data_IF_966529242447
#
_entry.id   IF_966529242447
#
_cell.length_a   1.000
_cell.length_b   1.000
_cell.length_c   1.000
_cell.angle_alpha   90.00
_cell.angle_beta   90.00
_cell.angle_gamma   90.00
#
_symmetry.space_group_name_H-M   'P 1'
#
loop_
_entity.id
_entity.type
_entity.pdbx_description
1 polymer ?
#
# COMPACT_ATOMS: atom_id res chain seq x y z
N UNK A 1 -15.59 2.17 -29.06
CA UNK A 1 -14.26 2.24 -29.62
C UNK A 1 -13.75 0.99 -29.13
N UNK A 2 -12.78 0.32 -29.55
CA UNK A 2 -11.64 -0.76 -28.42
C UNK A 2 -10.95 -0.03 -28.08
N UNK A 3 -10.52 -0.32 -26.94
CA UNK A 3 -9.73 0.28 -25.87
C UNK A 3 -8.25 -0.05 -26.90
N UNK A 4 -7.36 0.90 -25.85
CA UNK A 4 -6.12 0.90 -26.22
C UNK A 4 -5.33 -0.74 -25.29
N UNK A 5 -4.27 -1.19 -26.62
CA UNK A 5 -4.30 -2.66 -25.79
C UNK A 5 -2.49 -2.01 -24.57
N UNK A 6 -2.63 -2.77 -24.10
CA UNK A 6 -1.33 -2.20 -23.06
C UNK A 6 -0.23 -3.36 -23.21
N UNK A 7 1.41 -2.55 -23.89
CA UNK A 7 2.00 -3.44 -24.45
C UNK A 7 3.07 -3.11 -22.83
N UNK A 8 3.64 -4.48 -22.65
CA UNK A 8 4.68 -4.42 -21.54
C UNK A 8 5.77 -4.65 -22.14
N UNK A 9 6.69 -3.32 -22.40
CA UNK A 9 7.89 -3.13 -23.00
C UNK A 9 8.59 -2.72 -21.96
N UNK A 10 8.74 -2.37 -20.71
CA UNK A 10 9.60 -2.27 -19.66
C UNK A 10 9.10 -3.08 -18.74
N UNK A 11 10.26 -3.27 -17.71
CA UNK A 11 9.67 -4.48 -15.83
C UNK A 11 8.54 -3.85 -15.34
N UNK A 12 7.57 -3.97 -14.77
CA UNK A 12 6.69 -3.41 -13.35
C UNK A 12 6.65 -3.27 -12.74
N UNK A 13 7.08 -1.78 -11.94
CA UNK A 13 7.36 -1.88 -10.24
C UNK A 13 6.30 -1.07 -9.90
N UNK A 14 5.63 -1.65 -8.92
CA UNK A 14 4.87 -0.56 -7.68
C UNK A 14 5.60 0.05 -6.90
N UNK A 15 5.34 1.43 -7.03
CA UNK A 15 5.86 2.32 -5.56
C UNK A 15 4.25 3.21 -5.17
N UNK A 16 4.91 4.06 -4.35
CA UNK A 16 3.79 4.83 -3.77
C UNK A 16 4.42 5.95 -2.45
N UNK A 17 3.45 7.22 -2.37
CA UNK A 17 3.96 8.09 -1.35
C UNK A 17 3.28 7.60 -0.02
N UNK A 18 4.20 7.69 1.04
CA UNK A 18 3.44 7.56 2.23
C UNK A 18 4.39 9.05 3.26
N UNK A 19 3.55 9.55 4.14
CA UNK A 19 4.28 10.24 5.19
C UNK A 19 3.60 11.00 5.64
N UNK A 20 3.40 11.94 6.45
CA UNK A 20 2.80 13.11 7.44
C UNK A 20 1.57 13.57 6.25
N UNK A 21 0.70 14.25 6.81
CA UNK A 21 -0.43 14.90 6.08
C UNK A 21 0.20 16.03 5.82
N UNK A 22 -0.16 16.82 5.14
CA UNK A 22 0.33 18.38 4.34
C UNK A 22 1.69 18.33 3.66
N UNK A 23 2.54 17.13 3.90
CA UNK A 23 3.67 16.93 3.45
C UNK A 23 4.18 17.19 2.23
N UNK A 24 3.28 16.97 1.26
CA UNK A 24 3.05 17.31 -0.04
C UNK A 24 3.24 15.75 -0.57
N UNK A 25 2.63 14.47 -0.57
CA UNK A 25 2.70 13.47 -1.19
C UNK A 25 1.80 13.99 -2.50
N UNK A 26 0.91 14.16 -2.51
CA UNK A 26 0.02 14.40 -3.86
C UNK A 26 0.39 15.10 -4.66
N UNK A 27 1.43 16.27 -3.99
CA UNK A 27 1.82 17.49 -4.97
C UNK A 27 3.48 16.64 -5.31
N UNK A 28 4.22 15.62 -4.86
CA UNK A 28 4.81 14.73 -5.55
C UNK A 28 4.66 13.79 -6.71
N UNK A 29 3.50 13.50 -5.99
CA UNK A 29 2.52 12.57 -7.25
C UNK A 29 2.53 12.91 -8.66
N UNK A 30 1.75 14.25 -8.59
CA UNK A 30 1.50 15.20 -9.78
C UNK A 30 3.11 15.31 -10.64
N UNK A 31 3.85 16.17 -9.15
CA UNK A 31 5.03 16.52 -10.36
C UNK A 31 5.90 15.36 -10.95
N UNK A 32 6.08 14.19 -10.05
CA UNK A 32 6.97 12.52 -11.02
C UNK A 32 5.84 12.59 -11.95
N UNK A 33 4.48 12.95 -11.95
CA UNK A 33 4.09 12.41 -13.68
C UNK A 33 4.08 13.38 -14.82
N UNK A 34 3.98 14.26 -14.81
CA UNK A 34 4.78 15.71 -15.07
C UNK A 34 5.96 15.78 -15.59
N UNK A 35 6.72 15.75 -14.84
CA UNK A 35 8.38 15.37 -15.26
C UNK A 35 9.23 13.85 -15.86
N UNK A 36 8.19 13.32 -15.53
CA UNK A 36 8.09 11.26 -16.39
C UNK A 36 8.07 11.92 -17.68
N UNK A 37 6.43 12.63 -18.38
CA UNK A 37 6.32 12.96 -19.17
C UNK A 37 7.40 13.68 -20.15
N UNK A 38 7.56 14.90 -19.52
CA UNK A 38 8.56 15.70 -20.59
C UNK A 38 9.86 15.16 -20.74
N UNK A 39 10.52 14.46 -19.56
CA UNK A 39 11.85 13.57 -19.92
C UNK A 39 11.67 11.82 -20.40
N UNK A 40 10.91 11.48 -20.73
CA UNK A 40 10.46 10.58 -20.72
C UNK A 40 9.94 9.97 -21.56
N UNK A 41 8.60 10.65 -21.81
CA UNK A 41 6.98 10.65 -22.40
C UNK A 41 5.92 9.79 -21.16
N UNK A 42 4.81 9.73 -22.17
CA UNK A 42 3.79 9.39 -21.26
C UNK A 42 2.55 10.46 -21.21
N UNK A 43 1.63 10.64 -20.28
CA UNK A 43 0.40 11.08 -19.94
C UNK A 43 1.28 11.58 -18.78
N UNK A 44 1.02 13.11 -18.04
CA UNK A 44 1.16 14.07 -16.63
C UNK A 44 -0.54 14.11 -16.28
N UNK A 45 -0.30 14.07 -15.13
CA UNK A 45 -1.73 13.50 -14.14
C UNK A 45 -1.80 14.89 -13.53
N UNK A 46 -2.85 16.15 -13.55
CA UNK A 46 -3.24 17.18 -13.18
C UNK A 46 -3.43 16.54 -11.37
N UNK A 47 -2.75 17.62 -10.81
CA UNK A 47 -3.10 17.44 -8.93
C UNK A 47 -4.55 16.99 -9.06
N UNK A 48 -5.80 17.98 -9.93
CA UNK A 48 -6.80 17.81 -9.35
C UNK A 48 -7.47 16.82 -9.55
N UNK A 49 -6.67 15.48 -10.55
CA UNK A 49 -6.85 14.81 -10.96
C UNK A 49 -6.86 13.34 -10.27
N UNK A 50 -5.98 13.38 -9.09
CA UNK A 50 -5.16 12.83 -8.05
C UNK A 50 -6.21 12.62 -7.11
N UNK A 51 -6.65 13.69 -6.32
CA UNK A 51 -7.47 14.00 -5.11
C UNK A 51 -8.70 14.19 -6.27
N UNK A 52 -9.89 13.30 -6.55
CA UNK A 52 -10.82 13.09 -7.79
C UNK A 52 -12.07 13.20 -6.88
N UNK A 53 -12.21 12.48 -5.30
CA UNK A 53 -13.59 12.65 -4.30
C UNK A 53 -13.71 14.65 -4.52
N UNK A 54 -14.98 14.97 -3.99
CA UNK A 54 -15.30 16.36 -3.81
C UNK A 54 -15.45 16.18 -2.35
N UNK A 55 -15.08 15.45 -1.52
CA UNK A 55 -14.85 15.70 0.12
C UNK A 55 -12.94 15.81 0.36
N UNK A 56 -12.96 14.67 -0.83
CA UNK A 56 -11.10 15.25 -0.66
C UNK A 56 -10.68 16.41 -1.14
N UNK A 57 -10.99 17.36 -1.87
CA UNK A 57 -10.91 18.98 -2.75
C UNK A 57 -11.64 19.59 -1.54
N UNK A 58 -12.41 19.69 -0.91
CA UNK A 58 -13.16 20.17 -0.33
C UNK A 58 -12.26 20.58 1.16
N UNK A 59 -11.87 19.04 1.72
CA UNK A 59 -10.99 19.46 2.75
C UNK A 59 -9.44 19.00 2.56
N UNK A 60 -8.87 18.99 1.38
CA UNK A 60 -7.81 19.66 0.84
C UNK A 60 -6.85 18.31 1.10
N UNK A 61 -7.18 16.91 1.49
CA UNK A 61 -6.34 15.73 2.01
C UNK A 61 -6.80 14.73 1.34
N UNK A 62 -6.02 14.32 1.27
CA UNK A 62 -5.91 12.56 0.02
C UNK A 62 -6.63 11.55 1.76
N UNK A 63 -8.18 10.86 0.71
CA UNK A 63 -9.12 10.43 1.99
C UNK A 63 -8.70 8.88 1.09
N UNK A 64 -8.97 8.14 -0.18
CA UNK A 64 -8.89 6.93 -0.95
C UNK A 64 -7.66 7.18 -1.39
N UNK A 65 -6.84 5.64 -1.51
CA UNK A 65 -5.26 5.71 -2.49
C UNK A 65 -6.27 6.08 -3.94
N UNK A 66 -5.03 6.64 -4.84
CA UNK A 66 -5.20 7.11 -5.91
C UNK A 66 -4.29 6.52 -6.57
N UNK A 67 -4.41 5.87 -8.05
CA UNK A 67 -3.31 5.13 -8.41
C UNK A 67 -2.91 5.95 -10.13
N UNK A 68 -1.56 6.57 -10.36
CA UNK A 68 -1.41 6.98 -11.37
C UNK A 68 -0.25 6.23 -12.18
N UNK A 69 0.24 6.23 -13.23
CA UNK A 69 1.64 5.27 -14.00
C UNK A 69 2.28 6.47 -14.40
N UNK A 70 3.70 6.09 -14.74
CA UNK A 70 4.35 6.93 -15.02
C UNK A 70 5.58 6.06 -15.72
N UNK A 71 6.67 6.30 -16.45
CA UNK A 71 7.55 5.26 -16.95
C UNK A 71 9.11 6.05 -17.04
N UNK A 72 9.97 5.40 -16.50
CA UNK A 72 11.36 5.85 -17.25
C UNK A 72 11.96 5.44 -18.38
N UNK A 73 13.53 5.59 -18.42
CA UNK A 73 13.77 4.61 -19.42
C UNK A 73 13.95 3.05 -19.16
N UNK A 74 14.01 3.16 -17.71
CA UNK A 74 14.33 1.20 -17.67
C UNK A 74 13.06 0.91 -16.79
N UNK A 75 12.26 1.75 -16.80
CA UNK A 75 10.59 0.92 -15.70
C UNK A 75 9.42 1.75 -16.16
N UNK A 76 8.51 0.73 -15.88
CA UNK A 76 7.35 0.98 -16.03
C UNK A 76 6.98 1.68 -14.38
N UNK A 77 6.08 2.40 -13.79
CA UNK A 77 5.93 2.76 -12.75
C UNK A 77 4.28 2.50 -12.31
N UNK A 78 3.92 1.87 -11.38
CA UNK A 78 2.57 2.08 -11.08
C UNK A 78 2.33 2.82 -9.48
N UNK A 79 2.07 4.10 -9.19
CA UNK A 79 2.19 4.59 -8.28
C UNK A 79 0.86 4.63 -7.46
N UNK A 80 1.12 4.40 -6.19
CA UNK A 80 0.03 4.62 -5.30
C UNK A 80 0.15 5.83 -4.63
N UNK A 81 -0.62 7.02 -4.87
CA UNK A 81 -0.55 8.25 -3.68
C UNK A 81 -1.28 7.75 -2.52
N UNK A 82 -0.73 7.58 -1.07
CA UNK A 82 -1.33 7.21 0.14
C UNK A 82 -1.85 8.41 1.06
N UNK A 83 -3.19 8.36 1.43
CA UNK A 83 -3.76 9.40 2.72
C UNK A 83 -2.54 9.43 3.83
N UNK A 84 -2.52 10.57 4.07
CA UNK A 84 -1.60 11.24 5.18
C UNK A 84 -2.15 10.81 6.65
N UNK A 85 -3.57 11.28 6.66
CA UNK A 85 -3.99 11.38 7.87
C UNK A 85 -4.50 10.50 8.58
N UNK A 86 -4.37 10.25 10.14
CA UNK A 86 -4.28 9.31 10.42
C UNK A 86 -6.01 8.37 10.96
N UNK A 87 -6.93 9.20 10.46
CA UNK A 87 -8.40 8.87 10.25
C UNK A 87 -8.35 7.74 8.72
N UNK A 88 -7.55 7.69 7.71
CA UNK A 88 -7.58 6.85 6.64
C UNK A 88 -6.22 5.88 6.55
N UNK A 89 -5.78 5.30 7.77
CA UNK A 89 -4.82 4.42 7.76
C UNK A 89 -5.24 3.06 7.26
N UNK A 90 -6.49 3.00 7.16
CA UNK A 90 -6.57 1.48 6.53
C UNK A 90 -6.14 1.68 5.12
N UNK A 91 -6.51 3.07 4.56
CA UNK A 91 -6.25 2.95 3.00
C UNK A 91 -4.79 2.99 2.47
N UNK A 92 -4.04 3.74 3.90
CA UNK A 92 -2.50 3.84 3.86
C UNK A 92 -2.43 2.43 3.67
N UNK A 93 -2.68 1.40 4.77
CA UNK A 93 -2.12 -0.20 5.02
C UNK A 93 -2.26 -0.43 3.55
N UNK A 94 -3.63 -0.40 3.41
CA UNK A 94 -3.97 -1.14 1.71
C UNK A 94 -3.05 -0.85 0.75
N UNK A 95 -2.39 0.36 0.42
CA UNK A 95 -1.80 1.14 -0.33
C UNK A 95 -0.46 0.90 0.06
N UNK A 96 0.32 0.81 0.73
CA UNK A 96 1.40 0.08 0.98
C UNK A 96 1.65 -1.02 0.81
N UNK A 97 0.31 -1.75 1.01
CA UNK A 97 0.88 -3.27 0.97
C UNK A 97 1.39 -3.88 -0.12
N UNK A 98 0.82 -3.17 -1.66
CA UNK A 98 1.35 -2.83 -2.49
C UNK A 98 2.25 -2.81 -3.43
N UNK A 99 3.19 -1.77 -2.42
CA UNK A 99 4.58 -1.20 -2.68
C UNK A 99 5.64 -2.40 -2.97
N UNK A 100 6.15 -2.34 -4.15
CA UNK A 100 7.86 -2.87 -3.83
C UNK A 100 8.97 -1.82 -3.37
N UNK A 101 8.36 -0.81 -3.45
CA UNK A 101 9.49 0.60 -2.93
C UNK A 101 8.58 1.75 -2.40
N UNK A 102 8.43 1.89 -1.10
CA UNK A 102 8.03 3.61 -0.47
C UNK A 102 8.63 4.85 -0.82
N UNK A 103 7.98 5.59 -1.60
CA UNK A 103 8.98 7.72 -0.96
C UNK A 103 8.37 8.34 -0.09
N UNK A 104 8.91 7.98 1.20
CA UNK A 104 8.98 9.14 2.25
C UNK A 104 8.91 10.05 1.52
N UNK A 105 7.89 10.80 2.01
CA UNK A 105 7.38 12.33 1.74
C UNK A 105 8.05 13.14 3.21
N UNK A 106 8.82 14.00 3.66
CA UNK A 106 9.35 14.26 4.74
C UNK A 106 9.48 15.77 4.81
N UNK A 107 8.65 16.68 5.27
CA UNK A 107 8.96 18.46 4.76
C UNK A 107 10.38 18.73 5.43
N UNK A 108 11.08 19.40 5.00
CA UNK A 108 12.44 20.05 5.29
C UNK A 108 12.32 21.31 5.84
N UNK A 109 10.71 22.33 6.06
CA UNK A 109 10.61 22.64 7.11
C UNK A 109 10.64 21.94 8.80
N UNK A 110 9.39 20.87 8.58
CA UNK A 110 8.59 20.69 9.21
C UNK A 110 9.70 18.92 10.19
N UNK A 111 10.44 18.98 9.69
CA UNK A 111 10.51 17.52 9.80
C UNK A 111 9.82 15.73 9.79
N UNK A 112 10.48 15.46 10.97
CA UNK A 112 9.58 13.96 10.97
C UNK A 112 8.50 14.34 11.89
N UNK A 113 6.85 14.08 11.72
CA UNK A 113 5.60 14.08 12.18
C UNK A 113 5.48 13.08 12.71
N UNK A 114 4.52 13.18 13.79
CA UNK A 114 3.82 11.65 14.40
C UNK A 114 3.37 10.47 13.60
N UNK A 115 2.33 10.87 12.52
CA UNK A 115 2.75 10.30 11.28
C UNK A 115 3.85 9.67 9.99
N UNK A 116 4.63 10.27 10.28
CA UNK A 116 5.92 9.56 9.64
C UNK A 116 6.27 8.43 10.18
N UNK A 117 6.62 8.83 11.97
CA UNK A 117 6.82 7.67 12.38
C UNK A 117 5.58 6.19 12.16
N UNK A 118 4.49 6.24 12.07
CA UNK A 118 3.42 5.22 12.05
C UNK A 118 4.08 4.82 10.38
N UNK A 119 3.71 5.55 9.39
CA UNK A 119 3.73 5.16 8.34
C UNK A 119 5.04 4.29 8.09
N UNK A 120 6.17 4.27 8.72
CA UNK A 120 7.15 4.10 8.54
C UNK A 120 7.13 2.11 9.46
N UNK A 121 6.59 2.82 10.11
CA UNK A 121 5.90 1.33 10.97
C UNK A 121 5.06 0.29 9.94
N UNK A 122 4.16 1.08 9.69
CA UNK A 122 3.46 0.23 8.67
C UNK A 122 3.55 -0.23 7.49
N UNK A 123 4.89 0.47 7.49
CA UNK A 123 5.06 -0.42 6.12
C UNK A 123 5.96 -1.05 6.24
N UNK A 124 7.03 -0.90 6.98
CA UNK A 124 7.52 -2.21 7.82
C UNK A 124 6.85 -3.57 7.98
N UNK A 125 5.87 -3.43 8.79
CA UNK A 125 4.72 -4.47 9.22
C UNK A 125 4.28 -5.32 7.59
N UNK A 126 3.75 -4.08 6.91
CA UNK A 126 3.00 -5.03 5.52
C UNK A 126 4.10 -5.62 4.89
N UNK A 127 5.31 -5.35 4.96
CA UNK A 127 6.81 -6.26 4.20
C UNK A 127 7.15 -5.17 2.97
N UNK A 128 6.89 -3.49 3.17
CA UNK A 128 7.95 -2.83 2.24
C UNK A 128 8.94 -3.09 2.19
N UNK A 129 9.75 -3.07 0.94
CA UNK A 129 11.34 -4.07 1.19
C UNK A 129 12.40 -2.55 1.01
N UNK A 130 11.92 -1.70 0.97
CA UNK A 130 12.84 -0.50 0.13
C UNK A 130 11.67 0.91 0.51
N UNK A 131 12.67 2.11 0.89
CA UNK A 131 12.37 2.99 1.31
C UNK A 131 13.29 4.35 0.90
N UNK A 132 13.00 5.14 -0.06
CA UNK A 132 13.70 6.06 -0.64
C UNK A 132 13.20 7.82 -0.10
N UNK A 133 14.02 8.58 0.10
CA UNK A 133 13.32 9.74 1.20
C UNK A 133 13.51 10.93 -0.15
N UNK A 134 12.24 11.60 0.47
CA UNK A 134 12.14 12.99 -0.65
C UNK A 134 11.53 13.58 0.51
N UNK A 135 12.71 14.30 0.99
CA UNK A 135 12.74 15.92 1.54
C UNK A 135 12.44 17.17 1.07
N UNK A 136 10.53 17.33 0.98
CA UNK A 136 9.99 17.73 -0.11
C UNK A 136 9.61 19.53 1.15
N UNK A 137 9.38 20.52 0.23
CA UNK A 137 9.69 22.01 0.45
C UNK A 137 10.77 22.52 1.07
N UNK A 138 12.09 22.17 0.02
CA UNK A 138 13.19 22.82 0.32
C UNK A 138 13.19 24.48 0.18
N UNK A 139 12.23 24.59 -0.72
CA UNK A 139 12.42 26.25 -0.88
C UNK A 139 11.00 26.98 0.35
N UNK A 140 11.07 26.48 1.27
CA UNK A 140 10.87 27.18 2.55
C UNK A 140 12.04 26.84 3.48
N UNK A 141 12.83 26.53 3.23
CA UNK A 141 14.12 26.46 4.23
C UNK A 141 15.35 26.45 3.74
N UNK A 142 15.85 27.72 4.04
CA UNK A 142 17.34 28.02 2.85
C UNK A 142 18.21 27.47 4.33
N UNK A 143 18.20 27.60 5.10
CA UNK A 143 19.26 26.93 6.38
C UNK A 143 19.65 25.56 6.29
N UNK A 144 20.85 25.41 5.72
CA UNK A 144 21.78 23.81 5.06
C UNK A 144 21.76 23.11 6.51
N UNK A 145 22.16 23.93 7.86
CA UNK A 145 22.45 23.27 8.89
C UNK A 145 20.90 22.38 9.47
N UNK A 146 19.99 23.17 9.22
CA UNK A 146 18.63 22.91 9.40
C UNK A 146 18.25 21.54 8.24
N UNK A 147 18.49 21.50 7.02
CA UNK A 147 18.28 20.50 6.33
C UNK A 147 19.29 19.36 7.09
N UNK A 148 20.33 19.13 6.98
CA UNK A 148 21.28 18.31 8.01
C UNK A 148 20.66 17.83 8.89
N UNK A 149 19.89 18.80 9.96
CA UNK A 149 19.50 18.09 10.78
C UNK A 149 18.37 17.51 10.51
N UNK A 150 17.62 17.86 10.17
CA UNK A 150 16.13 16.59 9.64
C UNK A 150 16.24 15.55 8.82
N UNK A 151 17.91 15.66 8.07
CA UNK A 151 18.26 14.93 7.65
C UNK A 151 18.48 13.39 8.31
N UNK A 152 19.59 13.67 9.60
CA UNK A 152 20.15 12.95 10.27
C UNK A 152 18.01 12.35 11.04
N UNK A 153 18.21 13.39 11.64
CA UNK A 153 16.55 12.56 12.24
C UNK A 153 15.74 11.51 11.89
N UNK A 154 15.46 11.70 10.31
CA UNK A 154 14.83 10.80 9.17
C UNK A 154 16.08 9.29 9.14
N UNK A 155 16.88 9.43 9.50
CA UNK A 155 18.28 8.31 9.47
C UNK A 155 18.23 7.22 10.34
N UNK A 156 17.93 8.47 11.76
CA UNK A 156 17.68 7.82 12.89
C UNK A 156 16.09 6.99 12.49
N UNK A 157 15.64 7.71 12.71
CA UNK A 157 13.93 6.79 12.69
C UNK A 157 13.70 5.33 11.59
N UNK A 158 14.68 5.85 10.77
CA UNK A 158 14.72 4.59 9.33
C UNK A 158 15.52 3.41 10.28
N UNK A 159 16.42 3.73 10.91
CA UNK A 159 17.14 3.51 11.51
C UNK A 159 16.43 2.31 12.88
N UNK A 160 15.69 2.95 13.68
CA UNK A 160 14.80 2.76 14.25
C UNK A 160 13.76 1.23 14.01
N UNK A 161 12.96 2.10 12.91
CA UNK A 161 12.41 0.95 12.27
C UNK A 161 13.03 -0.22 11.38
N UNK A 162 14.12 -0.61 11.98
CA UNK A 162 14.62 -1.81 10.58
C UNK A 162 14.62 -1.33 9.41
N UNK A 163 14.89 -0.39 9.03
CA UNK A 163 15.28 0.00 7.57
C UNK A 163 16.80 0.65 7.35
N UNK A 164 17.95 0.11 6.56
CA UNK A 164 18.81 0.66 6.55
C UNK A 164 19.23 2.42 6.22
N UNK A 165 18.85 3.04 7.24
CA UNK A 165 18.35 4.37 7.73
C UNK A 165 20.13 5.42 6.99
N UNK A 166 21.06 4.58 7.09
CA UNK A 166 22.21 5.08 6.50
C UNK A 166 22.68 5.28 5.27
N UNK A 167 22.38 3.96 4.19
CA UNK A 167 22.42 3.92 3.09
C UNK A 167 21.03 4.14 2.23
N UNK A 168 19.88 4.59 3.06
CA UNK A 168 18.99 5.51 2.37
C UNK A 168 19.16 6.73 1.71
N UNK A 169 18.90 6.16 0.15
CA UNK A 169 18.71 7.47 -0.34
C UNK A 169 18.22 8.64 0.12
N UNK A 170 18.39 9.74 0.59
CA UNK A 170 17.73 11.15 0.53
C UNK A 170 17.52 12.07 -0.43
N UNK A 171 16.78 12.40 -1.06
CA UNK A 171 16.80 13.13 -2.47
C UNK A 171 16.27 14.62 -1.74
N UNK A 172 16.64 15.71 -1.61
CA UNK A 172 16.34 17.25 -0.98
C UNK A 172 15.38 17.95 -2.82
N UNK A 173 14.36 18.45 -2.15
CA UNK A 173 13.43 19.13 -3.64
C UNK A 173 12.35 19.94 -3.04
N UNK A 174 11.73 20.08 -4.14
CA UNK A 174 10.35 21.13 -4.24
C UNK A 174 9.90 20.20 -5.03
N UNK A 175 8.51 19.86 -4.80
CA UNK A 175 7.45 19.53 -5.61
C UNK A 175 6.65 20.23 -6.24
N UNK A 176 6.50 21.39 -5.41
CA UNK A 176 5.77 22.60 -5.94
C UNK A 176 6.66 22.92 -6.95
N UNK A 177 7.65 23.55 -6.98
CA UNK A 177 8.87 23.89 -7.96
C UNK A 177 8.85 23.32 -9.21
N UNK A 178 9.43 21.99 -8.85
CA UNK A 178 9.02 21.06 -10.04
C UNK A 178 7.71 20.72 -10.95
N UNK A 179 6.83 21.44 -10.41
CA UNK A 179 5.23 21.43 -10.91
C UNK A 179 5.52 22.81 -11.76
N UNK A 180 5.76 23.86 -11.49
CA UNK A 180 6.21 25.27 -12.11
C UNK A 180 6.90 25.36 -12.75
N UNK A 181 7.81 23.78 -13.25
CA UNK A 181 8.60 23.85 -14.43
C UNK A 181 10.05 24.91 -13.71
N UNK A 182 10.50 25.01 -12.46
CA UNK A 182 11.65 25.74 -11.93
C UNK A 182 13.03 24.67 -12.22
N UNK A 183 13.83 25.02 -12.96
CA UNK A 183 14.84 24.48 -13.32
C UNK A 183 16.44 24.70 -12.38
N UNK A 184 16.25 24.95 -11.24
CA UNK A 184 17.10 24.87 -10.04
C UNK A 184 16.96 23.48 -9.89
N UNK A 185 18.35 23.40 -8.81
CA UNK A 185 18.55 21.63 -8.27
C UNK A 185 17.13 21.27 -7.99
N UNK A 186 16.38 22.29 -7.04
CA UNK A 186 15.37 21.65 -5.57
C UNK A 186 14.04 21.65 -6.55
N UNK A 187 13.87 22.07 -8.19
CA UNK A 187 12.98 21.80 -8.58
C UNK A 187 12.67 20.61 -9.96
N UNK A 188 12.75 20.95 -10.92
CA UNK A 188 12.47 19.84 -12.07
C UNK A 188 13.90 18.82 -11.75
N UNK A 189 14.83 18.92 -11.36
CA UNK A 189 15.98 18.31 -11.44
C UNK A 189 16.04 17.18 -10.32
N UNK A 190 15.10 17.58 -9.00
CA UNK A 190 15.36 16.93 -7.86
C UNK A 190 14.23 15.69 -8.08
N UNK A 191 13.11 16.21 -8.71
CA UNK A 191 12.28 15.08 -9.11
C UNK A 191 12.90 13.83 -10.50
N UNK A 192 13.63 13.99 -11.47
CA UNK A 192 14.08 13.32 -12.27
C UNK A 192 15.49 12.30 -11.66
N UNK A 193 15.86 13.20 -10.46
CA UNK A 193 16.83 12.39 -9.16
C UNK A 193 16.33 11.16 -8.41
N UNK A 194 15.28 11.89 -8.48
CA UNK A 194 13.81 10.99 -7.59
C UNK A 194 13.91 9.86 -8.67
N UNK A 195 13.33 9.96 -9.71
CA UNK A 195 13.39 8.46 -10.46
C UNK A 195 14.71 7.79 -10.89
N UNK A 196 15.45 8.52 -10.95
CA UNK A 196 16.67 7.98 -11.26
C UNK A 196 17.29 6.60 -9.99
N UNK A 197 17.13 7.41 -9.03
CA UNK A 197 17.09 6.76 -7.55
C UNK A 197 16.36 5.55 -7.46
N UNK A 198 14.60 5.72 -7.77
CA UNK A 198 14.26 4.37 -7.79
C UNK A 198 14.68 3.43 -8.95
N UNK A 199 14.93 4.12 -10.10
CA UNK A 199 15.20 2.89 -10.97
C UNK A 199 17.07 2.51 -10.76
N UNK A 200 17.34 3.02 -9.89
CA UNK A 200 18.58 1.96 -9.14
C UNK A 200 18.75 1.34 -8.06
N UNK A 201 17.91 1.65 -6.88
CA UNK A 201 18.07 1.95 -5.38
C UNK A 201 16.68 1.03 -5.20
N UNK A 202 15.72 0.66 -5.84
CA UNK A 202 14.11 -0.21 -6.24
C UNK A 202 14.88 -1.60 -6.82
N UNK A 203 15.28 -2.77 -6.52
CA UNK A 203 15.48 -3.65 -7.60
C UNK A 203 14.43 -4.26 -8.23
N UNK A 204 14.74 -4.74 -9.12
CA UNK A 204 12.95 -5.17 -9.83
C UNK A 204 12.96 -6.68 -9.20
N UNK A 205 11.57 -6.26 -8.75
CA UNK A 205 10.83 -7.28 -8.32
C UNK A 205 10.94 -8.98 -8.53
N UNK A 206 10.62 -9.90 -7.92
CA UNK A 206 10.31 -11.45 -7.74
C UNK A 206 8.86 -11.65 -8.15
N UNK A 207 8.57 -12.03 -9.12
CA UNK A 207 6.88 -11.95 -9.67
C UNK A 207 6.99 -13.46 -9.42
N UNK A 208 5.65 -13.82 -8.34
CA UNK A 208 5.30 -15.41 -8.70
C UNK A 208 4.54 -15.88 -9.06
N UNK A 209 4.50 -15.82 -10.08
CA UNK A 209 3.65 -16.10 -11.60
C UNK A 209 3.19 -17.60 -11.79
N UNK A 210 3.79 -18.23 -11.30
CA UNK A 210 3.95 -19.82 -11.60
C UNK A 210 2.79 -20.37 -9.95
N UNK A 211 2.57 -19.23 -9.31
CA UNK A 211 1.50 -19.51 -8.23
C UNK A 211 -0.14 -19.97 -8.92
N UNK A 212 -1.14 -20.20 -7.77
CA UNK A 212 -2.09 -20.04 -8.37
C UNK A 212 -2.52 -18.76 -7.87
N UNK A 213 -3.83 -18.37 -9.22
CA UNK A 213 -4.13 -16.90 -9.12
C UNK A 213 -4.34 -16.36 -7.74
N UNK A 214 -4.12 -15.33 -7.38
CA UNK A 214 -4.96 -14.95 -6.28
C UNK A 214 -4.81 -13.10 -6.38
N UNK A 215 -5.90 -12.31 -6.02
CA UNK A 215 -6.31 -10.76 -6.22
C UNK A 215 -6.62 -10.68 -5.26
N UNK A 216 -5.88 -9.62 -3.86
CA UNK A 216 -6.82 -9.11 -3.08
C UNK A 216 -8.06 -7.73 -3.60
N UNK A 217 -9.28 -8.16 -3.41
CA UNK A 217 -9.81 -6.86 -3.73
C UNK A 217 -9.91 -5.49 -2.59
N UNK A 218 -9.59 -5.06 -3.41
CA UNK A 218 -9.15 -3.36 -3.31
C UNK A 218 -10.37 -2.09 -3.31
N UNK A 219 -10.72 -2.17 -4.88
CA UNK A 219 -12.11 -1.55 -5.34
C UNK A 219 -13.21 -2.31 -5.91
N UNK A 220 -14.47 -1.89 -5.80
CA UNK A 220 -15.32 -2.43 -6.61
C UNK A 220 -16.31 -1.38 -7.50
N UNK A 221 -16.43 -1.77 -8.77
CA UNK A 221 -17.29 -0.52 -9.61
C UNK A 221 -17.85 -1.13 -10.89
N UNK A 222 -19.06 -0.65 -11.03
CA UNK A 222 -19.81 -0.54 -12.22
C UNK A 222 -19.61 0.19 -13.20
N UNK A 223 -19.05 -0.96 -14.54
CA UNK A 223 -19.38 -0.05 -15.74
C UNK A 223 -20.66 -0.22 -16.34
N UNK A 224 -20.94 0.83 -16.72
CA UNK A 224 -22.34 0.85 -17.79
C UNK A 224 -22.11 -0.48 -19.03
N UNK A 225 -22.88 -1.41 -19.42
CA UNK A 225 -22.87 -2.21 -20.48
C UNK A 225 -21.99 -3.06 -20.18
N UNK A 226 -20.79 -3.46 -19.09
CA UNK A 226 -19.89 -4.51 -18.83
C UNK A 226 -19.75 -4.77 -17.94
N UNK A 227 -20.85 -4.62 -16.67
CA UNK A 227 -21.09 -5.14 -15.43
C UNK A 227 -20.33 -4.99 -13.92
N UNK A 228 -19.68 -5.43 -13.16
CA UNK A 228 -18.63 -5.36 -12.20
C UNK A 228 -17.38 -5.29 -12.47
N UNK A 229 -16.37 -5.25 -11.83
CA UNK A 229 -15.46 -4.47 -12.27
C UNK A 229 -14.85 -4.73 -10.71
N UNK A 230 -13.72 -5.52 -10.16
CA UNK A 230 -13.06 -5.23 -8.77
C UNK A 230 -11.49 -5.34 -9.07
N UNK A 231 -10.76 -4.24 -8.48
CA UNK A 231 -9.55 -3.81 -8.85
C UNK A 231 -8.89 -4.19 -7.47
N UNK A 232 -7.19 -4.06 -7.99
CA UNK A 232 -6.68 -4.62 -7.02
C UNK A 232 -5.21 -5.56 -7.47
N UNK A 233 -4.11 -5.45 -6.54
CA UNK A 233 -2.70 -5.79 -7.00
C UNK A 233 -2.76 -7.61 -6.90
N UNK A 234 -2.30 -8.00 -8.32
CA UNK A 234 -2.32 -10.03 -8.01
C UNK A 234 -1.09 -9.90 -7.33
N UNK A 235 -1.36 -10.41 -6.18
CA UNK A 235 -0.27 -11.62 -5.08
C UNK A 235 0.53 -12.43 -6.17
N UNK A 236 0.01 -13.74 -6.62
CA UNK A 236 0.52 -14.64 -6.93
C UNK A 236 -0.66 -14.86 -8.55
N UNK A 237 -0.02 -15.56 -9.63
CA UNK A 237 -0.08 -16.51 -10.80
C UNK A 237 -0.47 -15.08 -11.62
N UNK A 238 -1.56 -15.81 -12.74
CA UNK A 238 -2.01 -14.91 -13.74
C UNK A 238 -3.59 -15.37 -13.89
N UNK A 239 -3.90 -14.23 -14.42
CA UNK A 239 -5.56 -14.51 -14.74
C UNK A 239 -5.87 -14.21 -16.64
N UNK A 240 -5.90 -14.88 -16.77
CA UNK A 240 -6.89 -14.81 -18.38
C UNK A 240 -8.34 -14.22 -18.45
N UNK A 241 -8.49 -13.73 -19.98
CA UNK A 241 -10.32 -13.93 -19.75
C UNK A 241 -10.59 -15.19 -20.34
N UNK A 242 -11.40 -15.97 -19.64
CA UNK A 242 -12.35 -16.57 -19.69
C UNK A 242 -12.00 -17.71 -18.85
N UNK A 243 -10.64 -17.42 -17.47
CA UNK A 243 -10.34 -18.07 -16.50
C UNK A 243 -11.72 -18.32 -16.02
N UNK A 244 -12.41 -19.37 -14.97
CA UNK A 244 -13.08 -19.47 -14.01
C UNK A 244 -12.58 -19.08 -12.58
N UNK A 245 -13.00 -18.62 -11.70
CA UNK A 245 -12.76 -17.72 -10.65
C UNK A 245 -13.50 -17.76 -9.46
N UNK A 246 -13.26 -17.91 -8.10
CA UNK A 246 -13.97 -17.67 -6.79
C UNK A 246 -13.78 -16.51 -5.91
N UNK A 247 -14.92 -15.34 -5.97
CA UNK A 247 -14.48 -15.16 -4.44
C UNK A 247 -14.81 -15.36 -3.14
N UNK A 248 -13.95 -14.98 -2.42
CA UNK A 248 -13.52 -15.80 -1.16
C UNK A 248 -13.38 -14.94 0.06
N UNK A 249 -13.72 -15.36 0.99
CA UNK A 249 -13.97 -14.31 2.19
C UNK A 249 -15.21 -13.45 2.50
N UNK A 250 -15.36 -13.21 3.64
CA UNK A 250 -16.33 -12.22 4.39
C UNK A 250 -17.87 -12.67 3.78
N UNK A 251 -17.98 -13.40 3.15
CA UNK A 251 -19.39 -13.62 2.64
C UNK A 251 -19.10 -14.85 1.72
N UNK A 252 -20.30 -15.84 1.66
CA UNK A 252 -20.46 -17.12 0.93
C UNK A 252 -19.12 -16.99 -0.22
N UNK A 253 -18.19 -18.06 -0.30
CA UNK A 253 -17.69 -18.94 -1.59
C UNK A 253 -18.37 -18.51 -2.97
N UNK A 254 -18.33 -17.59 -4.18
CA UNK A 254 -19.17 -17.70 -4.89
C UNK A 254 -18.34 -17.65 -6.62
N UNK A 255 -18.56 -18.24 -7.20
CA UNK A 255 -18.04 -18.65 -8.37
C UNK A 255 -18.23 -17.63 -9.48
N UNK A 256 -17.47 -17.37 -10.47
CA UNK A 256 -17.18 -15.99 -11.77
C UNK A 256 -16.54 -16.52 -12.56
N UNK A 257 -16.26 -15.71 -13.82
CA UNK A 257 -15.76 -15.68 -14.70
C UNK A 257 -15.04 -14.42 -14.60
N UNK A 258 -13.56 -14.36 -15.36
CA UNK A 258 -12.74 -13.48 -15.70
C UNK A 258 -13.61 -13.21 -17.40
N UNK A 259 -13.99 -11.81 -17.86
CA UNK A 259 -14.56 -11.40 -18.69
C UNK A 259 -13.77 -10.69 -19.52
N UNK A 260 -12.57 -10.31 -18.58
CA UNK A 260 -11.69 -9.11 -19.09
C UNK A 260 -10.70 -8.34 -18.22
N UNK A 261 -9.49 -7.73 -18.39
CA UNK A 261 -8.88 -7.68 -17.50
C UNK A 261 -8.00 -5.72 -18.14
N UNK A 262 -7.96 -5.38 -17.33
CA UNK A 262 -7.46 -3.93 -17.54
C UNK A 262 -6.69 -3.27 -16.77
N UNK A 263 -5.47 -2.60 -16.83
CA UNK A 263 -4.90 -1.80 -16.57
C UNK A 263 -4.56 -0.27 -16.87
N UNK A 264 -4.70 0.85 -16.17
CA UNK A 264 -4.79 1.94 -16.46
C UNK A 264 -5.73 2.43 -17.68
N UNK A 265 -7.11 2.20 -17.78
CA UNK A 265 -7.60 1.80 -18.66
C UNK A 265 -7.32 1.52 -20.02
N UNK A 266 -6.37 0.55 -20.39
CA UNK A 266 -6.12 0.02 -21.14
C UNK A 266 -6.26 -1.66 -20.84
N UNK A 267 -6.81 -2.46 -21.98
CA UNK A 267 -6.83 -4.23 -21.78
C UNK A 267 -5.54 -4.46 -22.00
N UNK A 268 -5.75 -5.74 -21.15
CA UNK A 268 -4.93 -6.31 -21.24
C UNK A 268 -5.65 -7.91 -21.74
N UNK A 269 -4.35 -8.66 -22.36
CA UNK A 269 -4.78 -10.36 -22.26
C UNK A 269 -4.32 -10.88 -21.30
N UNK A 270 -4.06 -10.78 -20.10
CA UNK A 270 -3.61 -11.79 -19.35
C UNK A 270 -3.38 -10.46 -18.03
N UNK A 271 -3.56 -10.79 -16.55
CA UNK A 271 -3.08 -9.97 -15.79
C UNK A 271 -2.37 -11.07 -15.05
N UNK A 272 -0.83 -10.31 -14.78
CA UNK A 272 0.42 -10.95 -13.65
C UNK A 272 0.68 -10.51 -12.00
N UNK A 273 1.26 -11.75 -11.76
CA UNK A 273 1.36 -10.96 -10.16
C UNK A 273 1.95 -9.84 -10.52
N UNK A 274 2.09 -8.75 -9.28
CA UNK A 274 2.29 -7.63 -9.27
C UNK A 274 1.80 -6.60 -10.20
N UNK A 275 1.12 -6.80 -10.84
CA UNK A 275 0.13 -5.78 -11.93
C UNK A 275 -1.02 -5.40 -10.81
N UNK A 276 -1.14 -4.36 -10.80
CA UNK A 276 -2.85 -3.16 -10.25
C UNK A 276 -3.67 -3.25 -11.28
N UNK A 277 -4.47 -4.52 -11.47
CA UNK A 277 -5.41 -4.19 -12.66
C UNK A 277 -7.44 -4.46 -11.81
N UNK A 278 -7.57 -4.30 -13.09
CA UNK A 278 -9.53 -4.08 -12.80
C UNK A 278 -9.70 -5.44 -13.98
N UNK A 279 -10.85 -6.21 -13.06
CA UNK A 279 -11.09 -7.35 -13.21
C UNK A 279 -12.54 -7.96 -13.76
N UNK A 280 -12.79 -7.70 -15.12
CA UNK A 280 -14.26 -7.69 -15.16
C UNK A 280 -15.25 -9.00 -14.62
N UNK A 281 -15.73 -9.15 -14.07
CA UNK A 281 -16.43 -10.28 -13.64
C UNK A 281 -17.99 -10.55 -14.29
N UNK A 282 -18.15 -11.89 -14.37
CA UNK A 282 -19.45 -12.22 -15.53
C UNK A 282 -20.57 -12.68 -13.75
N UNK A 283 -21.47 -11.61 -14.12
CA UNK A 283 -22.28 -12.39 -13.58
C UNK A 283 -22.70 -12.32 -11.90
N UNK A 284 -21.94 -10.93 -11.90
CA UNK A 284 -21.64 -11.01 -10.37
C UNK A 284 -22.25 -9.17 -10.14
N UNK A 285 -23.68 -9.24 -9.26
CA UNK A 285 -23.94 -8.07 -8.96
C UNK A 285 -22.69 -7.26 -8.03
N UNK A 286 -22.40 -5.95 -8.20
CA UNK A 286 -21.85 -5.03 -7.07
C UNK A 286 -22.23 -5.24 -5.79
N UNK A 287 -22.78 -5.37 -5.23
CA UNK A 287 -23.80 -5.81 -3.88
C UNK A 287 -23.28 -7.25 -3.33
N UNK A 288 -22.66 -7.95 -4.10
CA UNK A 288 -22.48 -9.44 -4.20
C UNK A 288 -20.98 -9.31 -3.79
N UNK A 289 -20.06 -8.36 -3.95
CA UNK A 289 -18.88 -8.36 -3.92
C UNK A 289 -18.39 -7.04 -3.30
N UNK A 290 -17.41 -7.36 -2.15
CA UNK A 290 -16.74 -6.50 -1.45
C UNK A 290 -15.25 -6.50 -1.39
N UNK A 291 -15.06 -5.16 -0.46
CA UNK A 291 -13.20 -4.80 -0.50
C UNK A 291 -13.35 -6.00 0.85
N UNK A 292 -12.05 -6.38 0.73
CA UNK A 292 -11.21 -7.32 1.39
C UNK A 292 -11.67 -8.97 1.37
N UNK A 293 -12.77 -8.83 0.26
CA UNK A 293 -12.31 -10.30 -0.10
C UNK A 293 -11.37 -10.82 -1.30
N UNK A 294 -11.26 -11.88 -1.29
CA UNK A 294 -10.03 -12.02 -2.47
C UNK A 294 -10.39 -12.24 -3.54
N UNK A 295 -10.34 -12.60 -5.02
CA UNK A 295 -10.70 -13.09 -6.08
C UNK A 295 -9.18 -13.81 -6.82
N UNK A 296 -10.05 -15.55 -6.97
CA UNK A 296 -8.59 -16.77 -6.47
C UNK A 296 -8.94 -17.42 -7.56
N UNK A 297 -8.15 -18.34 -8.04
CA UNK A 297 -8.27 -19.65 -8.78
C UNK A 297 -9.31 -20.34 -7.86
N UNK A 298 -10.33 -21.25 -8.85
CA UNK A 298 -11.02 -22.22 -7.67
C UNK A 298 -10.64 -22.99 -7.01
N UNK A 299 -10.52 -23.54 -5.74
CA UNK A 299 -10.53 -24.34 -4.32
C UNK A 299 -8.91 -23.86 -4.44
N UNK A 300 -8.34 -23.02 -4.49
CA UNK A 300 -6.84 -22.32 -4.18
C UNK A 300 -6.90 -22.16 -2.90
N UNK A 301 -7.80 -20.96 -2.40
CA UNK A 301 -7.77 -20.49 -1.18
C UNK A 301 -9.18 -20.95 -0.30
N UNK A 302 -8.99 -20.62 0.99
CA UNK A 302 -10.54 -20.58 1.64
C UNK A 302 -10.83 -19.70 2.98
N UNK A 303 -11.91 -19.60 3.35
CA UNK A 303 -12.18 -18.37 4.31
C UNK A 303 -11.83 -19.14 5.22
N UNK A 304 -11.28 -18.72 6.44
CA UNK A 304 -11.50 -19.40 7.66
C UNK A 304 -11.40 -17.89 8.84
N UNK A 305 -12.16 -18.80 10.22
CA UNK A 305 -12.57 -17.93 11.50
C UNK A 305 -11.65 -18.23 12.55
N UNK A 306 -10.75 -18.60 12.40
CA UNK A 306 -10.02 -18.99 13.58
C UNK A 306 -8.73 -19.82 13.36
N UNK A 307 -7.43 -19.20 13.57
CA UNK A 307 -6.14 -19.29 13.73
C UNK A 307 -4.94 -19.16 14.59
N UNK A 308 -4.10 -20.49 14.85
CA UNK A 308 -3.00 -19.61 15.44
C UNK A 308 -2.17 -18.83 14.98
N UNK A 309 -1.61 -17.91 15.70
CA UNK A 309 -0.24 -16.60 15.33
C UNK A 309 0.29 -16.82 16.13
N UNK A 310 1.93 -15.80 15.16
CA UNK A 310 2.60 -15.47 16.32
C UNK A 310 2.31 -13.71 16.30
N UNK A 311 2.69 -13.52 17.55
CA UNK A 311 2.51 -12.22 17.49
C UNK A 311 3.22 -10.92 18.27
N UNK A 312 3.74 -10.03 17.47
CA UNK A 312 4.84 -9.01 18.14
C UNK A 312 3.82 -7.88 18.92
N UNK A 313 3.22 -7.57 20.08
CA UNK A 313 2.69 -6.41 20.66
C UNK A 313 3.93 -5.55 21.06
N UNK A 314 3.65 -4.28 19.94
CA UNK A 314 4.62 -3.25 20.32
C UNK A 314 4.24 -1.97 21.64
N UNK A 315 5.91 -2.16 21.70
CA UNK A 315 5.85 -1.28 23.13
C UNK A 315 5.45 0.28 23.38
N UNK A 316 5.29 0.44 24.54
CA UNK A 316 5.08 2.06 24.50
C UNK A 316 6.03 3.07 23.75
N UNK A 317 7.00 2.96 23.23
CA UNK A 317 7.93 3.44 22.92
C UNK A 317 7.95 3.58 21.05
N UNK A 318 7.25 2.74 20.90
CA UNK A 318 7.11 2.18 19.33
C UNK A 318 5.84 2.67 19.03
N UNK A 319 5.18 3.39 20.05
CA UNK A 319 3.78 4.27 19.51
C UNK A 319 2.94 2.93 19.61
N UNK A 320 3.12 1.71 20.71
CA UNK A 320 1.94 0.77 21.11
C UNK A 320 1.41 1.01 22.55
N UNK A 321 0.49 -0.03 22.60
CA UNK A 321 -0.05 0.04 24.28
C UNK A 321 0.90 0.09 25.10
N UNK A 322 0.08 0.92 26.71
CA UNK A 322 0.70 1.13 27.27
C UNK A 322 0.15 0.55 28.67
N UNK A 323 -0.77 -0.11 28.57
CA UNK A 323 -1.19 -1.38 29.46
C UNK A 323 -1.11 -2.81 28.98
N UNK A 324 -0.97 -3.83 29.69
CA UNK A 324 -0.60 -5.21 29.17
C UNK A 324 -2.85 -5.45 28.93
N UNK A 325 -2.85 -6.38 28.28
CA UNK A 325 -3.98 -7.32 27.92
C UNK A 325 -4.36 -8.46 28.03
N UNK A 326 -5.73 -9.35 28.53
CA UNK A 326 -5.70 -10.08 29.04
C UNK A 326 -6.71 -11.00 28.15
N UNK A 327 -7.30 -12.22 28.53
CA UNK A 327 -7.73 -12.98 27.59
C UNK A 327 -9.08 -12.42 27.15
N UNK A 328 -9.30 -12.92 25.77
CA UNK A 328 -10.64 -11.96 25.10
C UNK A 328 -10.26 -10.63 25.28
N UNK A 329 -9.15 -10.37 24.75
CA UNK A 329 -9.05 -8.96 24.16
C UNK A 329 -9.19 -9.09 22.63
N UNK A 330 -10.18 -7.70 22.03
CA UNK A 330 -11.11 -7.87 20.94
C UNK A 330 -10.39 -6.35 20.34
N UNK A 331 -9.19 -6.29 19.52
CA UNK A 331 -8.91 -5.74 18.39
C UNK A 331 -9.03 -5.74 16.92
N UNK A 332 -8.71 -5.13 16.35
CA UNK A 332 -8.98 -4.88 14.86
C UNK A 332 -7.96 -5.52 14.12
N UNK A 333 -7.90 -6.85 13.55
CA UNK A 333 -7.19 -7.72 12.89
C UNK A 333 -7.16 -6.98 11.47
N UNK A 334 -5.85 -6.49 10.54
CA UNK A 334 -5.83 -5.85 9.30
C UNK A 334 -5.21 -6.83 8.63
N UNK A 335 -6.03 -7.57 7.71
CA UNK A 335 -5.34 -8.20 6.85
C UNK A 335 -5.59 -8.01 5.32
N UNK A 336 -4.75 -7.98 4.12
CA UNK A 336 -4.76 -7.66 2.82
C UNK A 336 -5.07 -5.84 2.87
N UNK A 337 -6.42 -6.22 2.12
CA UNK A 337 -7.35 -4.66 2.42
C UNK A 337 -8.65 -4.66 3.20
N UNK A 338 -8.34 -5.21 4.17
CA UNK A 338 -9.30 -5.46 5.21
C UNK A 338 -9.36 -5.14 6.99
N UNK A 339 -10.39 -5.16 7.54
CA UNK A 339 -10.03 -5.35 8.61
C UNK A 339 -11.20 -5.54 8.94
N UNK A 340 -10.94 -6.87 10.14
CA UNK A 340 -12.00 -7.49 11.19
C UNK A 340 -11.24 -7.32 12.53
N UNK A 341 -12.53 -7.40 13.72
CA UNK A 341 -12.80 -7.87 14.77
C UNK A 341 -12.29 -9.11 15.33
N UNK A 342 -11.26 -9.43 16.17
CA UNK A 342 -10.88 -10.64 16.58
C UNK A 342 -10.94 -10.91 18.00
N UNK A 343 -10.76 -12.01 18.88
CA UNK A 343 -11.04 -12.50 20.43
C UNK A 343 -9.44 -12.97 20.55
N UNK A 344 -8.51 -12.43 20.93
CA UNK A 344 -7.40 -13.21 21.35
C UNK A 344 -7.65 -14.25 22.39
N UNK A 345 -7.72 -15.94 22.61
CA UNK A 345 -7.33 -16.52 23.50
C UNK A 345 -6.09 -17.13 23.51
N UNK A 346 -5.59 -16.39 25.04
CA UNK A 346 -4.09 -16.82 25.49
C UNK A 346 -3.67 -18.30 25.67
N UNK A 347 -2.23 -18.50 25.76
CA UNK A 347 -1.92 -19.91 25.87
C UNK A 347 -2.20 -20.06 27.29
N UNK A 348 -2.89 -21.31 27.91
CA UNK A 348 -2.76 -21.70 29.46
C UNK A 348 -1.78 -21.73 30.28
N UNK A 349 -2.05 -20.90 31.03
CA UNK A 349 -1.01 -20.13 32.10
C UNK A 349 -0.66 -19.29 32.23
N UNK A 350 -1.22 -18.25 30.93
CA UNK A 350 -0.99 -16.73 30.16
C UNK A 350 -1.83 -16.03 31.31
N UNK A 351 -1.89 -14.87 32.35
CA UNK A 351 -2.81 -14.14 32.11
C UNK A 351 -3.12 -13.10 31.66
N UNK A 352 -2.13 -12.29 31.34
CA UNK A 352 -2.04 -11.28 30.51
C UNK A 352 -0.45 -10.94 29.59
N UNK A 353 -0.47 -10.00 28.34
CA UNK A 353 0.31 -9.97 27.77
C UNK A 353 0.87 -8.74 28.18
N UNK A 354 2.19 -8.19 28.08
CA UNK A 354 2.67 -7.09 28.07
C UNK A 354 2.71 -6.34 26.77
N UNK A 355 3.03 -5.01 26.70
CA UNK A 355 3.79 -4.55 25.34
C UNK A 355 5.13 -4.93 25.48
N UNK A 356 6.00 -5.08 24.39
CA UNK A 356 6.73 -5.19 23.92
C UNK A 356 7.19 -7.54 24.15
N UNK A 357 5.81 -7.98 23.97
CA UNK A 357 6.18 -9.34 24.38
C UNK A 357 5.66 -9.52 22.74
N UNK A 358 6.45 -11.08 22.61
CA UNK A 358 6.21 -12.22 21.96
C UNK A 358 5.42 -13.50 22.42
N UNK A 359 4.41 -13.19 21.59
CA UNK A 359 3.20 -14.42 21.74
C UNK A 359 2.64 -14.56 20.92
N UNK A 360 2.21 -16.86 21.29
CA UNK A 360 1.58 -17.58 20.29
C UNK A 360 0.07 -17.53 21.35
N UNK A 361 -0.74 -17.49 20.17
CA UNK A 361 -1.81 -17.53 20.79
C UNK A 361 -2.63 -17.72 19.71
N UNK A 362 -4.21 -17.90 20.36
CA UNK A 362 -5.27 -18.26 19.25
C UNK A 362 -6.00 -16.81 18.94
N UNK A 363 -6.62 -16.83 17.58
CA UNK A 363 -7.41 -15.44 17.48
C UNK A 363 -8.63 -16.06 16.67
N UNK A 364 -9.75 -15.71 17.27
CA UNK A 364 -10.79 -16.13 16.25
C UNK A 364 -11.94 -14.42 16.31
N UNK A 365 -11.47 -14.80 14.95
CA UNK A 365 -12.49 -13.71 14.01
C UNK A 365 -14.16 -13.37 13.98
N UNK A 366 -14.98 -12.21 13.95
CA UNK A 366 -16.25 -12.20 13.56
C UNK A 366 -16.61 -12.76 12.59
N UNK A 367 -15.95 -12.69 11.47
CA UNK A 367 -15.87 -12.84 9.99
C UNK A 367 -15.11 -13.39 9.32
N UNK A 368 -15.16 -14.58 8.67
CA UNK A 368 -14.42 -15.44 7.81
C UNK A 368 -13.43 -14.53 6.85
N UNK A 369 -11.91 -15.04 6.72
CA UNK A 369 -11.52 -14.27 6.12
C UNK A 369 -10.56 -15.18 4.79
N UNK A 370 -10.34 -14.74 3.75
CA UNK A 370 -9.54 -16.08 2.68
C UNK A 370 -7.82 -15.74 3.60
N UNK A 371 -7.23 -16.46 3.87
CA UNK A 371 -6.03 -17.19 4.41
C UNK A 371 -5.47 -18.29 4.26
N UNK A 372 -4.09 -18.17 4.30
CA UNK A 372 -3.11 -18.95 4.28
C UNK A 372 -2.23 -19.40 5.46
N UNK A 373 -1.41 -19.71 5.98
CA UNK A 373 -0.23 -19.87 6.95
C UNK A 373 0.94 -18.90 6.49
N UNK A 374 0.88 -18.39 6.96
CA UNK A 374 2.07 -17.40 6.49
C UNK A 374 1.52 -15.94 6.44
N UNK A 375 0.34 -15.61 6.33
CA UNK A 375 -0.05 -14.57 5.93
C UNK A 375 0.19 -13.32 7.25
N UNK A 376 0.45 -12.31 6.87
CA UNK A 376 1.13 -11.30 7.71
C UNK A 376 0.01 -10.19 8.34
N UNK A 377 -0.48 -9.74 9.32
CA UNK A 377 -1.24 -9.03 9.69
C UNK A 377 -0.79 -8.52 11.05
N UNK A 378 -1.98 -6.79 10.76
CA UNK A 378 -1.34 -5.20 11.35
C UNK A 378 -2.30 -5.92 12.58
N UNK A 379 -2.56 -5.47 13.66
CA UNK A 379 -3.57 -5.42 15.36
C UNK A 379 -3.88 -3.86 15.11
N UNK A 380 -4.90 -3.35 15.66
CA UNK A 380 -5.17 -2.16 15.64
C UNK A 380 -5.83 -1.96 16.43
N UNK A 381 -6.25 -0.21 17.54
CA UNK A 381 -7.07 -0.45 18.70
C UNK A 381 -7.43 1.21 18.54
N UNK A 382 -8.06 1.29 18.95
CA UNK A 382 -8.32 3.25 19.10
C UNK A 382 -7.59 3.60 18.21
N UNK A 383 -7.14 3.94 16.94
CA UNK A 383 -6.77 4.20 15.90
C UNK A 383 -4.96 4.21 15.91
N UNK A 384 -4.49 3.32 16.59
CA UNK A 384 -3.14 3.19 16.85
C UNK A 384 -3.20 1.89 16.79
N UNK A 385 -2.00 1.54 15.96
CA UNK A 385 -1.22 -0.26 15.59
C UNK A 385 -0.59 -0.43 16.93
N UNK A 386 -1.04 -1.45 17.53
CA UNK A 386 -0.57 -2.08 19.05
C UNK A 386 0.21 -3.53 18.61
N UNK A 387 0.08 -3.81 17.88
CA UNK A 387 1.24 -5.35 17.40
C UNK A 387 0.66 -5.08 16.05
N UNK A 388 1.75 -6.69 15.77
CA UNK A 388 1.57 -7.57 14.08
C UNK A 388 2.02 -8.95 14.60
N UNK A 389 1.53 -9.74 13.40
CA UNK A 389 1.55 -10.91 13.46
C UNK A 389 1.30 -11.70 12.16
N UNK A 390 2.03 -12.86 12.21
CA UNK A 390 1.28 -13.70 11.06
C UNK A 390 0.94 -15.22 11.61
N UNK A 391 -0.07 -15.41 10.40
CA UNK A 391 -0.93 -16.71 10.94
C UNK A 391 0.26 -18.08 10.87
N UNK A 392 0.28 -18.54 12.04
CA UNK A 392 1.19 -20.18 11.86
C UNK A 392 0.55 -21.11 11.69
N UNK A 393 -0.81 -21.19 11.73
CA UNK A 393 -1.92 -22.06 11.97
C UNK A 393 -3.07 -22.24 11.60
N UNK A 394 -3.35 -22.36 10.65
CA UNK A 394 -5.58 -22.81 10.39
C UNK A 394 -5.92 -23.60 11.50
N UNK A 395 -7.07 -23.11 12.04
CA UNK A 395 -7.65 -24.39 13.59
C UNK A 395 -9.69 -24.42 12.67
N UNK A 396 -10.07 -23.01 12.30
CA UNK A 396 -11.21 -23.69 11.61
C UNK A 396 -11.44 -22.51 10.54
#
# INVERSE_FOLDING_TARGET
>A
MAREKFERTLPHVNVGTVGHVDHGKTTLTAALTKVAAEVFGGDAVDFANIDNAPEERERGITIATSHVEYVSTARHYAHVDCPGHADYVKNMITGAAQMDGAILVVSAADGPMPQTREHILLARQVGVPYIVVYMNKADQNDDPEMIELVEMEIRELLNEYEFPGDDTPIIVGSALKALEGDTSEIGVPSVQKLIETLDTYVPEPERPVDGNFLMPIEDVFTISGRGTVVTGRIETGIVNTGDPLEIVGIKETSETTCTGVEMFRKSLDEGRAGENCGVLLRGVERDAVERGQVLAKPKSISPHTKFEAEIYVLSKDEGGRHTPFMNNYRPQFYFRTTDVTGACELPEGTEMVMPGDNIKMVVSLIAPIAMDEGLKFAIREGGRTVGAGVVSKIVE
#
